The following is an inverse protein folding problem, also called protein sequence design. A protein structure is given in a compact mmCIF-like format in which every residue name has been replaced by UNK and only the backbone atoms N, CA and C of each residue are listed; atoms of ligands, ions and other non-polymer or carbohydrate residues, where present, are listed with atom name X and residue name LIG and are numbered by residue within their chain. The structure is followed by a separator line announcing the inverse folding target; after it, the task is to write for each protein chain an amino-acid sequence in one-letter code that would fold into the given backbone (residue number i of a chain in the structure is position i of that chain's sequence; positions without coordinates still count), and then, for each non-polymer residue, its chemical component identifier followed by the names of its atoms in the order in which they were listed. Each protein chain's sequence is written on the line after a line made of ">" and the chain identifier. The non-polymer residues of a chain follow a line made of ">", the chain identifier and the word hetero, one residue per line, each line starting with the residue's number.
data_IF_363951700836
#
_entry.id   IF_363951700836
#
_cell.length_a   1.000
_cell.length_b   1.000
_cell.length_c   1.000
_cell.angle_alpha   90.00
_cell.angle_beta   90.00
_cell.angle_gamma   90.00
#
_symmetry.space_group_name_H-M   'P 1'
#
loop_
_entity.id
_entity.type
_entity.pdbx_description
1 polymer ?
#
# COMPACT_ATOMS: atom_id res chain seq x y z
N UNK A 1 32.39 -7.89 -36.66
CA UNK A 1 30.74 -8.94 -36.33
C UNK A 1 30.21 -8.38 -35.35
N UNK A 2 29.44 -7.18 -35.46
CA UNK A 2 28.85 -6.73 -34.25
C UNK A 2 27.65 -7.04 -34.52
N UNK A 3 26.79 -8.01 -33.26
CA UNK A 3 25.63 -8.25 -33.21
C UNK A 3 24.64 -6.64 -32.70
N UNK A 4 24.00 -6.84 -34.11
CA UNK A 4 22.64 -5.76 -33.78
C UNK A 4 21.80 -6.83 -33.00
N UNK A 5 21.74 -5.83 -31.98
CA UNK A 5 20.72 -6.37 -30.81
C UNK A 5 18.54 -5.57 -31.23
N UNK A 6 18.47 -6.65 -32.30
CA UNK A 6 17.12 -6.30 -32.49
C UNK A 6 16.05 -5.71 -31.75
N UNK A 7 15.93 -4.93 -31.50
CA UNK A 7 14.59 -4.07 -30.52
C UNK A 7 13.64 -4.65 -31.31
N UNK A 8 12.60 -5.30 -30.51
CA UNK A 8 11.18 -6.06 -31.30
C UNK A 8 10.59 -4.89 -31.31
N UNK A 9 9.89 -4.37 -32.08
CA UNK A 9 8.64 -2.98 -31.90
C UNK A 9 7.59 -3.35 -31.59
N UNK A 10 7.06 -3.09 -30.26
CA UNK A 10 6.07 -2.84 -29.37
C UNK A 10 6.74 -4.06 -28.06
N UNK A 11 6.67 -2.66 -27.25
CA UNK A 11 5.40 -1.74 -26.21
C UNK A 11 6.09 -0.62 -25.74
N UNK A 12 6.44 0.21 -25.58
CA UNK A 12 6.77 1.62 -24.96
C UNK A 12 5.34 1.80 -24.69
N UNK A 13 4.96 1.39 -23.21
CA UNK A 13 4.16 1.55 -22.10
C UNK A 13 3.59 3.12 -22.57
N UNK A 14 2.56 2.78 -23.32
CA UNK A 14 1.86 4.14 -23.35
C UNK A 14 0.76 5.47 -22.84
N UNK A 15 1.06 4.71 -21.48
CA UNK A 15 0.72 5.87 -20.54
C UNK A 15 1.47 5.77 -19.06
N UNK A 16 1.51 6.80 -18.14
CA UNK A 16 1.71 6.78 -16.97
C UNK A 16 1.71 6.04 -16.28
N UNK A 17 0.41 5.19 -16.35
CA UNK A 17 -0.26 4.45 -15.48
C UNK A 17 0.62 2.75 -15.36
N UNK A 18 1.15 2.61 -16.87
CA UNK A 18 1.98 1.77 -17.48
C UNK A 18 3.50 1.62 -17.51
N UNK A 19 4.01 2.94 -17.55
CA UNK A 19 5.06 3.27 -17.42
C UNK A 19 6.07 3.06 -16.02
N UNK A 20 5.17 3.66 -15.18
CA UNK A 20 5.62 3.31 -13.55
C UNK A 20 5.59 1.63 -13.04
N UNK A 21 4.57 0.79 -13.08
CA UNK A 21 4.79 -0.47 -12.38
C UNK A 21 5.73 -1.43 -13.74
N UNK A 22 6.05 -1.15 -14.59
CA UNK A 22 7.16 -1.57 -15.53
C UNK A 22 7.99 -1.29 -14.92
N UNK A 23 8.67 0.02 -14.48
CA UNK A 23 10.04 0.45 -14.25
C UNK A 23 10.31 -0.30 -12.80
N UNK A 24 9.03 -0.80 -12.18
CA UNK A 24 9.94 -1.28 -10.64
C UNK A 24 9.39 -3.07 -10.98
N UNK A 25 8.98 -3.68 -12.59
CA UNK A 25 8.61 -5.18 -12.36
C UNK A 25 7.59 -5.21 -12.41
N UNK A 26 6.26 -5.06 -11.68
CA UNK A 26 5.12 -5.05 -11.17
C UNK A 26 3.99 -4.96 -12.11
N UNK A 27 2.81 -5.62 -12.39
CA UNK A 27 2.58 -5.62 -13.12
C UNK A 27 0.78 -4.26 -12.75
N UNK A 28 0.21 -3.73 -13.42
CA UNK A 28 -0.48 -2.39 -12.86
C UNK A 28 -1.64 -2.62 -12.20
N UNK A 29 -2.41 -4.03 -12.25
CA UNK A 29 -3.22 -4.78 -11.12
C UNK A 29 -2.68 -4.94 -9.69
N UNK A 30 -1.03 -5.65 -9.82
CA UNK A 30 -0.59 -5.48 -8.59
C UNK A 30 0.06 -4.43 -7.58
N UNK A 31 0.38 -3.35 -8.07
CA UNK A 31 1.14 -2.14 -7.99
C UNK A 31 -0.32 -0.84 -7.35
N UNK A 32 -1.79 -1.15 -8.00
CA UNK A 32 -2.63 -0.76 -7.23
C UNK A 32 -3.27 -1.32 -6.71
N UNK A 33 -2.90 -3.10 -6.11
CA UNK A 33 -3.74 -3.35 -5.12
C UNK A 33 -3.25 -3.30 -4.11
N UNK A 34 -1.87 -3.08 -3.64
CA UNK A 34 -1.15 -2.48 -3.16
C UNK A 34 -1.10 -1.44 -2.51
N UNK A 35 -1.27 -0.07 -3.75
CA UNK A 35 -1.32 1.21 -3.61
C UNK A 35 -2.99 1.33 -2.52
N UNK A 36 -3.89 0.32 -3.24
CA UNK A 36 -5.35 0.73 -2.81
C UNK A 36 -5.52 -0.20 -1.25
N UNK A 37 -4.46 -0.74 -0.91
CA UNK A 37 -4.43 -1.52 0.33
C UNK A 37 -4.11 -0.97 1.54
N UNK A 38 -2.89 -0.14 0.89
CA UNK A 38 -2.07 1.11 1.49
C UNK A 38 -2.92 2.11 2.31
N UNK A 39 -3.33 2.80 1.30
CA UNK A 39 -4.46 3.92 1.03
C UNK A 39 -5.35 3.70 2.08
N UNK A 40 -6.28 2.53 1.93
CA UNK A 40 -7.55 1.98 3.16
C UNK A 40 -6.70 2.26 4.60
N UNK A 41 -5.72 1.67 4.91
CA UNK A 41 -5.05 1.42 6.26
C UNK A 41 -4.81 2.66 6.86
N UNK A 42 -4.18 3.59 5.78
CA UNK A 42 -4.10 5.13 6.15
C UNK A 42 -5.02 5.95 6.25
N UNK A 43 -6.11 5.82 5.94
CA UNK A 43 -7.60 6.34 6.05
C UNK A 43 -8.30 5.69 7.55
N UNK A 44 -8.39 4.70 7.71
CA UNK A 44 -8.74 3.98 8.68
C UNK A 44 -7.96 4.65 10.10
N UNK A 45 -6.70 4.95 10.00
CA UNK A 45 -5.63 5.30 11.15
C UNK A 45 -5.95 6.74 11.42
N UNK A 46 -6.40 7.68 10.05
CA UNK A 46 -6.56 8.96 10.09
C UNK A 46 -8.25 8.96 11.15
N UNK A 47 -8.96 8.61 10.32
CA UNK A 47 -10.37 8.08 11.16
C UNK A 47 -10.07 7.81 12.53
N UNK A 48 -9.42 7.03 13.01
CA UNK A 48 -9.00 6.89 14.46
C UNK A 48 -8.42 7.68 15.43
N UNK A 49 -7.57 8.85 14.66
CA UNK A 49 -6.87 10.05 15.56
C UNK A 49 -7.70 10.91 15.57
N UNK A 50 -8.72 10.94 14.19
CA UNK A 50 -10.24 12.12 14.55
C UNK A 50 -11.02 11.74 15.76
N UNK A 51 -10.85 10.63 15.79
CA UNK A 51 -12.12 10.28 16.84
C UNK A 51 -11.75 10.40 18.36
N UNK A 52 -10.12 10.07 17.98
CA UNK A 52 -9.43 10.15 19.59
C UNK A 52 -9.12 11.69 20.07
N UNK A 53 -9.04 12.26 18.99
CA UNK A 53 -9.21 13.76 19.50
C UNK A 53 -10.43 14.42 19.76
N UNK A 54 -11.54 14.01 19.37
CA UNK A 54 -12.95 14.06 20.17
C UNK A 54 -13.07 13.53 21.47
N UNK A 55 -12.59 12.13 21.41
CA UNK A 55 -12.73 11.47 22.76
C UNK A 55 -11.59 10.48 23.04
N UNK A 56 -10.60 11.47 24.12
CA UNK A 56 -9.26 10.89 24.02
C UNK A 56 -9.07 10.21 24.31
N UNK A 57 -9.95 8.96 24.83
CA UNK A 57 -9.77 7.52 25.76
C UNK A 57 -9.97 6.33 24.95
N UNK A 58 -10.92 6.69 23.19
CA UNK A 58 -10.83 5.67 22.80
C UNK A 58 -9.63 6.04 21.31
N UNK A 59 -9.43 4.69 20.28
CA UNK A 59 -8.44 4.60 19.96
C UNK A 59 -6.67 5.19 20.26
N UNK A 60 -6.36 4.80 21.59
CA UNK A 60 -5.31 6.09 22.00
C UNK A 60 -3.78 5.54 21.40
N UNK A 61 -3.94 3.89 20.75
CA UNK A 61 -2.93 3.78 20.02
C UNK A 61 -3.12 2.93 18.89
N UNK A 62 -4.57 2.86 18.38
CA UNK A 62 -4.33 2.41 16.67
C UNK A 62 -4.16 3.31 15.76
N UNK A 63 -4.24 4.64 16.18
CA UNK A 63 -3.69 5.28 14.59
C UNK A 63 -1.93 4.77 14.89
N UNK A 64 -1.44 5.03 15.81
CA UNK A 64 0.04 5.09 15.82
C UNK A 64 0.57 3.89 15.23
N UNK A 65 -0.13 2.49 16.11
CA UNK A 65 0.35 1.24 15.49
C UNK A 65 -0.12 0.85 14.29
N UNK A 66 -1.12 1.68 13.39
CA UNK A 66 -1.42 1.62 12.18
C UNK A 66 -0.53 1.88 11.18
N UNK A 67 -0.09 3.63 11.82
CA UNK A 67 1.00 4.05 10.97
C UNK A 67 2.70 3.29 11.02
N UNK A 68 3.28 2.04 11.98
CA UNK A 68 3.92 1.98 12.36
C UNK A 68 4.01 0.57 11.35
N UNK A 69 2.99 -0.32 11.48
CA UNK A 69 2.58 -1.30 10.43
C UNK A 69 3.01 -0.48 8.95
N UNK A 70 2.74 0.34 8.96
CA UNK A 70 2.26 0.87 7.22
C UNK A 70 3.77 1.16 6.72
N UNK A 71 4.46 1.74 7.95
CA UNK A 71 6.16 2.21 8.04
C UNK A 71 7.40 0.95 7.62
N UNK A 72 6.49 -0.01 8.55
CA UNK A 72 7.55 -0.92 8.31
C UNK A 72 7.06 -1.92 7.07
N UNK A 73 5.73 -2.42 6.56
CA UNK A 73 6.03 -2.58 5.16
C UNK A 73 6.51 -1.74 3.90
N UNK A 74 7.01 -0.12 3.92
CA UNK A 74 7.52 0.52 3.04
C UNK A 74 8.94 -0.03 3.04
N UNK A 75 8.89 -0.17 4.26
CA UNK A 75 10.68 -0.38 4.46
C UNK A 75 11.44 -1.83 4.51
N UNK A 76 10.44 -2.84 5.06
CA UNK A 76 10.80 -3.50 5.86
C UNK A 76 10.80 -4.64 4.51
N UNK A 77 11.13 -6.25 4.45
CA UNK A 77 11.28 -7.01 3.72
C UNK A 77 9.96 -7.63 2.97
N UNK A 78 9.83 -7.19 1.74
CA UNK A 78 8.74 -7.49 0.67
C UNK A 78 8.24 -8.99 1.55
N UNK A 79 6.99 -9.17 1.53
CA UNK A 79 6.21 -10.34 2.04
C UNK A 79 6.16 -10.30 3.78
N UNK A 80 6.66 -9.46 4.95
CA UNK A 80 5.81 -9.44 5.83
C UNK A 80 4.43 -9.11 5.77
N UNK A 81 3.52 -10.36 5.30
CA UNK A 81 1.98 -10.28 5.57
C UNK A 81 2.10 -10.57 7.29
N UNK A 82 1.91 -9.27 7.97
CA UNK A 82 1.07 -8.85 9.24
C UNK A 82 -0.07 -9.44 9.00
N UNK A 83 -0.61 -10.09 9.49
CA UNK A 83 -2.11 -10.44 9.49
C UNK A 83 -3.08 -9.33 9.70
N UNK A 84 -3.65 -8.91 8.44
CA UNK A 84 -4.59 -8.27 8.31
C UNK A 84 -5.95 -9.21 9.23
N UNK A 85 -5.86 -8.82 10.66
CA UNK A 85 -7.16 -9.75 11.52
C UNK A 85 -7.28 -8.36 11.56
N UNK A 86 -8.52 -7.61 10.92
CA UNK A 86 -9.29 -6.80 11.79
C UNK A 86 -10.60 -6.82 11.00
N UNK A 87 -10.91 -8.55 11.49
CA UNK A 87 -12.46 -9.14 10.44
C UNK A 87 -13.33 -8.32 12.34
N UNK A 88 -13.97 -7.39 12.03
CA UNK A 88 -15.05 -7.23 13.09
C UNK A 88 -15.24 -6.66 14.02
N UNK A 89 -14.36 -6.04 14.73
CA UNK A 89 -14.06 -6.01 16.11
C UNK A 89 -14.80 -4.75 16.87
N UNK A 90 -15.88 -3.64 15.75
CA UNK A 90 -16.42 -3.06 16.57
C UNK A 90 -17.48 -3.07 15.99
N UNK A 91 -18.32 -4.18 16.17
CA UNK A 91 -19.35 -4.67 16.26
C UNK A 91 -19.89 -4.40 17.49
N UNK A 92 -18.78 -3.78 18.77
CA UNK A 92 -18.37 -3.14 19.63
C UNK A 92 -19.04 -1.41 20.02
N UNK A 93 -19.99 -1.00 20.34
CA UNK A 93 -20.92 -0.78 21.60
C UNK A 93 -19.79 -0.88 22.84
#
# INVERSE_FOLDING_TARGET
>A
MVRHSESLPGSRPLGPFTAHPASVGETWSQHARFAFGFARSLALAAMAAIVHAVLPFLFQTTASRTVDRLHARIHGPRGAEVAADSTVEHLAA
#
